data_IF_719285679127
#
_entry.id   IF_719285679127
#
_cell.length_a   1.000
_cell.length_b   1.000
_cell.length_c   1.000
_cell.angle_alpha   90.00
_cell.angle_beta   90.00
_cell.angle_gamma   90.00
#
_symmetry.space_group_name_H-M   'P 1'
#
loop_
_entity.id
_entity.type
_entity.pdbx_description
1 polymer ?
#
# COMPACT_ATOMS: atom_id res chain seq x y z
N UNK A 1 31.61 -10.08 -69.64
CA UNK A 1 32.76 -10.87 -69.01
C UNK A 1 33.44 -10.34 -68.41
N UNK A 2 33.99 -11.10 -66.91
CA UNK A 2 33.38 -12.07 -66.26
C UNK A 2 32.64 -12.10 -64.91
N UNK A 3 32.14 -12.87 -64.68
CA UNK A 3 31.25 -13.30 -63.49
C UNK A 3 32.42 -13.57 -62.92
N UNK A 4 32.36 -13.91 -61.01
CA UNK A 4 32.99 -14.51 -60.12
C UNK A 4 32.19 -13.81 -59.30
N UNK A 5 31.39 -14.55 -58.23
CA UNK A 5 31.63 -16.05 -57.56
C UNK A 5 31.74 -15.57 -55.88
N UNK A 6 30.71 -15.69 -55.51
CA UNK A 6 30.91 -15.80 -53.71
C UNK A 6 29.72 -15.79 -53.09
N UNK A 7 29.75 -16.81 -52.94
CA UNK A 7 28.56 -17.75 -52.24
C UNK A 7 27.92 -17.00 -50.67
N UNK A 8 26.54 -17.02 -50.24
CA UNK A 8 26.10 -17.62 -49.01
C UNK A 8 24.82 -17.45 -49.02
N UNK A 9 24.11 -18.68 -48.58
CA UNK A 9 23.04 -18.90 -47.96
C UNK A 9 22.03 -17.94 -47.18
N UNK A 10 21.11 -18.15 -47.75
CA UNK A 10 19.48 -18.15 -47.50
C UNK A 10 19.51 -18.50 -45.99
N UNK A 11 18.49 -17.60 -44.96
CA UNK A 11 17.86 -18.34 -44.11
C UNK A 11 16.49 -16.64 -43.96
N UNK A 12 15.87 -16.56 -44.41
CA UNK A 12 14.08 -16.99 -43.44
C UNK A 12 14.38 -15.26 -41.75
N UNK A 13 12.83 -14.42 -42.49
CA UNK A 13 12.35 -14.41 -41.60
C UNK A 13 12.34 -13.51 -40.52
N UNK A 14 12.72 -12.57 -40.20
CA UNK A 14 11.83 -11.90 -38.67
C UNK A 14 11.31 -10.78 -38.81
N UNK A 15 10.27 -10.04 -38.65
CA UNK A 15 10.09 -8.81 -38.17
C UNK A 15 10.54 -8.45 -36.94
N UNK A 16 11.30 -7.26 -36.23
CA UNK A 16 11.50 -6.80 -35.04
C UNK A 16 11.65 -5.60 -34.79
N UNK A 17 10.97 -5.05 -33.96
CA UNK A 17 10.68 -3.28 -33.11
C UNK A 17 12.09 -3.46 -32.55
N UNK A 18 12.66 -2.11 -32.98
CA UNK A 18 13.85 -1.50 -32.35
C UNK A 18 13.78 -0.40 -31.41
N UNK A 19 13.86 -0.94 -30.15
CA UNK A 19 14.10 0.20 -28.89
C UNK A 19 12.84 0.22 -27.49
N UNK A 20 13.44 -0.89 -27.17
CA UNK A 20 13.06 -1.20 -25.37
C UNK A 20 14.13 -1.20 -24.27
N UNK A 21 14.68 -0.02 -24.03
CA UNK A 21 16.10 0.32 -22.74
C UNK A 21 15.41 -0.82 -21.54
N UNK A 22 15.82 -2.17 -21.33
CA UNK A 22 15.65 -2.74 -20.58
C UNK A 22 16.86 -2.33 -19.06
N UNK A 23 16.23 -1.75 -18.50
CA UNK A 23 16.81 -1.50 -17.09
C UNK A 23 17.13 -2.38 -15.80
N UNK A 24 18.11 -3.02 -15.80
CA UNK A 24 18.36 -3.88 -14.70
C UNK A 24 18.77 -3.34 -13.62
N UNK A 25 17.95 -3.05 -12.05
CA UNK A 25 18.53 -2.74 -11.15
C UNK A 25 18.02 -4.09 -10.08
N UNK A 26 19.27 -4.34 -10.10
CA UNK A 26 19.45 -5.61 -9.22
C UNK A 26 18.17 -5.67 -8.04
N UNK A 27 17.98 -6.49 -7.44
CA UNK A 27 16.66 -7.48 -6.88
C UNK A 27 15.17 -6.94 -7.54
N UNK A 28 15.23 -8.35 -9.01
CA UNK A 28 13.93 -8.74 -9.01
C UNK A 28 12.53 -7.88 -9.26
N UNK A 29 12.68 -6.51 -9.92
CA UNK A 29 11.60 -6.20 -10.32
C UNK A 29 11.15 -5.69 -11.42
N UNK A 30 10.44 -6.28 -12.83
CA UNK A 30 10.53 -5.61 -13.82
C UNK A 30 9.56 -4.82 -13.75
N UNK A 31 9.91 -3.94 -14.77
CA UNK A 31 9.08 -2.25 -14.64
C UNK A 31 9.14 -2.02 -16.53
N UNK A 32 7.79 -2.51 -16.70
CA UNK A 32 7.67 -2.03 -18.24
C UNK A 32 6.27 -0.58 -18.36
N UNK A 33 6.99 0.23 -19.01
CA UNK A 33 6.24 1.49 -19.15
C UNK A 33 5.43 1.95 -17.86
N UNK A 34 6.14 2.22 -16.64
CA UNK A 34 6.06 2.64 -15.47
C UNK A 34 4.61 1.59 -14.83
N UNK A 35 4.49 0.50 -15.68
CA UNK A 35 3.96 -0.43 -14.10
C UNK A 35 4.66 -1.44 -14.36
N UNK A 36 4.12 -2.14 -12.65
CA UNK A 36 4.78 -3.02 -12.48
C UNK A 36 4.55 -4.10 -13.07
N UNK A 37 5.07 -4.79 -13.73
CA UNK A 37 5.16 -6.48 -14.04
C UNK A 37 4.71 -7.30 -12.93
N UNK A 38 3.69 -7.78 -12.44
CA UNK A 38 3.13 -8.44 -11.24
C UNK A 38 2.91 -9.39 -11.93
N UNK A 39 2.84 -9.59 -13.29
CA UNK A 39 1.75 -11.48 -13.81
C UNK A 39 3.34 -12.29 -13.53
N UNK A 40 4.85 -11.71 -13.93
CA UNK A 40 6.27 -12.50 -14.21
C UNK A 40 6.74 -12.74 -12.82
N UNK A 41 6.47 -11.79 -12.09
CA UNK A 41 7.46 -11.66 -10.25
C UNK A 41 6.70 -12.82 -9.90
N UNK A 42 5.21 -12.78 -9.92
CA UNK A 42 4.50 -13.46 -9.10
C UNK A 42 4.58 -15.38 -9.01
N UNK A 43 5.00 -16.02 -10.44
CA UNK A 43 5.04 -17.29 -10.77
C UNK A 43 6.51 -17.72 -9.92
N UNK A 44 7.32 -16.87 -10.13
CA UNK A 44 8.80 -17.67 -9.73
C UNK A 44 8.68 -17.54 -8.34
N UNK A 45 8.09 -16.91 -7.43
CA UNK A 45 8.47 -17.38 -6.24
C UNK A 45 7.08 -18.14 -5.85
N UNK A 46 6.39 -18.37 -6.00
CA UNK A 46 5.45 -19.83 -5.92
C UNK A 46 6.40 -21.08 -5.83
N UNK A 47 7.49 -20.88 -6.65
CA UNK A 47 8.62 -22.36 -6.27
C UNK A 47 9.59 -22.00 -5.18
N UNK A 48 9.56 -20.99 -4.35
CA UNK A 48 10.47 -20.79 -2.83
C UNK A 48 9.71 -21.55 -1.46
N UNK A 49 8.23 -20.72 -2.06
CA UNK A 49 7.33 -20.91 -0.36
C UNK A 49 6.51 -22.43 0.18
N UNK A 50 6.49 -22.66 -0.56
CA UNK A 50 6.14 -24.49 -1.11
C UNK A 50 4.37 -24.00 -1.29
N UNK A 51 3.95 -22.67 -0.50
CA UNK A 51 2.81 -22.96 -0.06
C UNK A 51 1.79 -21.93 -1.03
N UNK A 52 1.26 -22.01 -2.00
CA UNK A 52 0.24 -20.84 -3.12
C UNK A 52 0.20 -19.48 -2.38
N UNK A 53 -0.98 -19.56 -0.85
CA UNK A 53 -1.42 -18.73 -0.49
C UNK A 53 -0.37 -17.83 -0.17
N UNK A 54 0.87 -18.22 1.09
CA UNK A 54 2.07 -17.32 1.03
C UNK A 54 2.63 -16.61 0.02
N UNK A 55 2.70 -17.33 -1.14
CA UNK A 55 3.11 -16.62 -2.38
C UNK A 55 2.42 -15.47 -2.69
N UNK A 56 1.36 -15.91 -2.43
CA UNK A 56 0.36 -14.48 -3.09
C UNK A 56 0.11 -13.77 -2.15
N UNK A 57 0.41 -13.87 -0.97
CA UNK A 57 -0.10 -12.87 -0.21
C UNK A 57 1.57 -11.71 -0.30
N UNK A 58 2.49 -12.90 -0.19
CA UNK A 58 4.11 -12.02 -0.38
C UNK A 58 4.20 -10.95 -1.13
N UNK A 59 3.78 -11.54 -2.27
CA UNK A 59 3.67 -10.36 -3.64
C UNK A 59 2.33 -9.57 -3.23
N UNK A 60 1.39 -10.01 -2.93
CA UNK A 60 0.78 -8.59 -2.88
C UNK A 60 1.42 -7.79 -2.00
N UNK A 61 1.74 -8.21 -0.79
CA UNK A 61 2.64 -6.90 0.19
C UNK A 61 3.17 -6.30 -0.50
N UNK A 62 3.95 -6.90 -1.15
CA UNK A 62 5.55 -6.25 -1.90
C UNK A 62 4.96 -5.12 -3.16
N UNK A 63 3.89 -5.30 -3.24
CA UNK A 63 3.14 -4.45 -4.27
C UNK A 63 2.50 -3.30 -3.49
N UNK A 64 1.91 -3.58 -2.61
CA UNK A 64 1.56 -2.49 -1.91
C UNK A 64 2.34 -1.91 -0.91
N UNK A 65 3.42 -2.22 -0.38
CA UNK A 65 4.59 -1.10 0.46
C UNK A 65 5.38 -0.87 -1.14
N UNK A 66 5.05 -0.89 -2.41
CA UNK A 66 5.68 0.01 -3.38
C UNK A 66 4.63 0.84 -3.79
N UNK A 67 3.20 0.75 -4.17
CA UNK A 67 2.36 1.87 -3.51
C UNK A 67 2.14 2.86 -2.81
N UNK A 68 2.56 2.50 -1.61
CA UNK A 68 2.43 3.35 -0.35
C UNK A 68 3.81 4.22 -0.20
N UNK A 69 5.06 3.81 -1.08
CA UNK A 69 5.90 4.49 -1.18
C UNK A 69 5.67 5.48 -1.61
N UNK A 70 4.97 5.75 -2.75
CA UNK A 70 4.28 6.77 -3.92
C UNK A 70 3.80 7.70 -3.66
N UNK A 71 2.66 7.18 -2.06
CA UNK A 71 2.19 8.40 -1.66
C UNK A 71 2.40 9.41 -0.11
N UNK A 72 1.84 10.18 -0.13
CA UNK A 72 2.47 11.04 0.86
C UNK A 72 2.30 10.82 2.22
N UNK A 73 3.10 11.11 3.40
CA UNK A 73 2.96 10.42 4.52
C UNK A 73 1.79 10.10 5.26
N UNK A 74 0.66 10.61 4.97
CA UNK A 74 -0.74 10.68 5.54
C UNK A 74 -1.77 11.06 3.89
N UNK A 75 -2.09 10.10 3.96
CA UNK A 75 -3.26 10.07 2.59
C UNK A 75 -4.61 9.36 3.45
N UNK A 76 -5.41 9.89 2.65
CA UNK A 76 -7.00 9.66 2.84
C UNK A 76 -7.45 8.31 1.72
N UNK A 77 -8.45 7.66 2.14
CA UNK A 77 -8.46 5.81 1.96
C UNK A 77 -10.17 6.26 1.80
N UNK A 78 -10.46 5.73 0.95
CA UNK A 78 -11.76 5.08 0.43
C UNK A 78 -12.03 3.94 1.25
N UNK A 79 -11.62 3.02 1.15
CA UNK A 79 -12.10 1.96 1.62
C UNK A 79 -10.87 0.98 2.64
N UNK A 80 -11.29 0.47 3.94
CA UNK A 80 -9.98 -0.26 4.71
C UNK A 80 -9.19 -1.21 3.81
N UNK A 81 -8.05 -1.14 3.73
CA UNK A 81 -7.43 -2.28 3.18
C UNK A 81 -7.85 -3.48 3.73
N UNK A 82 -7.93 -3.81 4.91
CA UNK A 82 -8.24 -5.04 5.18
C UNK A 82 -9.66 -4.90 6.46
N UNK A 83 -11.14 -4.86 5.81
CA UNK A 83 -12.27 -4.74 6.36
C UNK A 83 -12.17 -5.63 7.66
N UNK A 84 -11.84 -6.75 7.62
CA UNK A 84 -11.82 -7.35 9.03
C UNK A 84 -11.23 -6.83 10.01
N UNK A 85 -10.11 -6.55 9.75
CA UNK A 85 -9.44 -6.49 11.28
C UNK A 85 -10.15 -4.57 11.60
N UNK A 86 -10.19 -3.89 11.09
CA UNK A 86 -10.87 -2.55 10.98
C UNK A 86 -12.71 -2.61 11.69
N UNK A 87 -13.22 -3.71 11.30
CA UNK A 87 -14.59 -3.54 12.03
C UNK A 87 -14.38 -4.28 13.31
N UNK A 88 -13.11 -5.47 13.47
CA UNK A 88 -12.72 -5.37 15.16
C UNK A 88 -12.11 -4.74 15.86
N UNK A 89 -12.20 -3.48 15.52
CA UNK A 89 -11.41 -1.94 16.02
C UNK A 89 -12.28 -0.77 15.76
N UNK A 90 -13.64 -1.02 16.01
CA UNK A 90 -14.89 -0.42 15.85
C UNK A 90 -15.31 0.30 14.71
N UNK A 91 -14.70 0.29 13.44
CA UNK A 91 -14.82 0.70 11.99
C UNK A 91 -16.24 0.03 11.27
N UNK A 92 -17.44 1.39 11.19
CA UNK A 92 -18.56 0.59 10.37
C UNK A 92 -18.57 1.54 9.19
N UNK A 93 -19.21 1.14 7.89
CA UNK A 93 -19.13 1.18 6.67
C UNK A 93 -20.50 2.19 6.94
N UNK A 94 -20.25 3.32 7.53
CA UNK A 94 -21.40 4.84 7.54
C UNK A 94 -20.56 5.62 7.41
N UNK A 95 -21.26 6.70 7.21
CA UNK A 95 -20.75 7.90 6.79
C UNK A 95 -20.44 8.45 8.18
N UNK A 96 -19.61 9.41 8.03
CA UNK A 96 -18.61 9.83 9.22
C UNK A 96 -17.74 9.03 9.85
N UNK A 97 -17.52 8.14 9.37
CA UNK A 97 -15.95 6.85 9.50
C UNK A 97 -15.20 7.71 8.17
N UNK A 98 -13.76 7.60 9.04
CA UNK A 98 -12.77 7.83 7.46
C UNK A 98 -11.65 7.10 8.14
N UNK A 99 -10.63 6.68 7.05
CA UNK A 99 -9.60 6.04 7.10
C UNK A 99 -8.32 6.49 6.23
N UNK A 100 -7.68 6.65 6.85
CA UNK A 100 -6.22 7.08 6.48
C UNK A 100 -5.45 6.12 6.68
N UNK A 101 -4.23 6.04 5.68
CA UNK A 101 -3.01 5.76 5.51
C UNK A 101 -1.52 6.62 6.20
N UNK A 102 -1.18 6.08 7.13
CA UNK A 102 0.15 6.94 8.01
C UNK A 102 1.22 6.12 8.19
N UNK A 103 2.18 6.71 7.22
CA UNK A 103 3.44 5.84 7.25
C UNK A 103 4.15 6.50 8.33
N UNK A 104 4.77 6.09 9.56
CA UNK A 104 5.95 6.21 10.37
C UNK A 104 7.40 5.53 10.62
N UNK A 105 8.23 6.47 10.37
CA UNK A 105 9.59 5.89 9.97
C UNK A 105 10.02 5.04 10.95
N UNK A 106 10.97 4.11 10.51
CA UNK A 106 11.46 2.63 11.93
C UNK A 106 12.55 3.64 12.56
N UNK A 107 11.89 3.70 14.09
CA UNK A 107 13.06 4.25 14.55
C UNK A 107 13.73 2.78 15.57
N UNK A 108 15.22 3.17 15.61
CA UNK A 108 16.15 1.83 15.92
C UNK A 108 15.95 1.88 17.62
N UNK A 109 15.34 2.89 18.52
CA UNK A 109 15.24 2.89 19.81
C UNK A 109 13.40 2.20 19.92
N UNK A 110 13.71 1.82 20.89
CA UNK A 110 12.24 0.73 21.76
C UNK A 110 11.28 2.05 22.35
N UNK A 111 10.96 2.56 21.28
CA UNK A 111 9.96 4.30 21.61
C UNK A 111 8.21 3.33 21.04
N UNK A 112 7.32 3.69 21.70
CA UNK A 112 5.81 3.79 20.92
C UNK A 112 5.83 4.85 19.49
N UNK A 113 5.14 3.64 18.92
CA UNK A 113 5.06 4.38 17.19
C UNK A 113 4.00 5.69 17.31
N UNK A 114 4.33 6.94 16.74
CA UNK A 114 3.27 7.92 17.31
C UNK A 114 2.68 8.18 15.93
N UNK A 115 1.62 7.19 15.52
CA UNK A 115 1.15 6.52 14.33
C UNK A 115 -0.53 7.51 14.73
N UNK A 116 -1.20 7.53 15.97
CA UNK A 116 -1.91 8.12 15.92
C UNK A 116 -2.31 9.18 16.37
N UNK A 117 -1.06 9.70 17.12
CA UNK A 117 -0.81 10.94 17.62
C UNK A 117 -0.23 12.12 16.36
N UNK A 118 0.51 11.54 14.91
CA UNK A 118 0.85 11.98 14.09
C UNK A 118 -0.24 12.34 12.81
N UNK A 119 -1.39 11.49 12.79
CA UNK A 119 -2.73 11.60 12.32
C UNK A 119 -3.38 13.04 12.95
N UNK A 120 -3.72 12.44 14.14
CA UNK A 120 -4.51 13.58 15.07
C UNK A 120 -4.09 15.18 15.07
N UNK A 121 -2.63 14.80 14.96
CA UNK A 121 -2.30 16.38 14.94
C UNK A 121 -2.30 17.37 13.25
N UNK A 122 -2.27 16.41 12.56
CA UNK A 122 -2.55 16.80 11.14
C UNK A 122 -4.47 16.83 10.84
N UNK A 123 -4.65 16.03 11.53
CA UNK A 123 -6.42 16.05 11.08
C UNK A 123 -7.44 16.32 13.02
N UNK A 124 -7.10 17.48 12.86
CA UNK A 124 -7.51 17.91 14.18
C UNK A 124 -8.95 17.85 14.27
N UNK A 125 -9.82 18.48 13.47
CA UNK A 125 -11.28 18.27 13.31
C UNK A 125 -11.61 16.46 13.61
N UNK A 126 -10.76 15.73 13.19
CA UNK A 126 -11.34 14.44 13.35
C UNK A 126 -11.09 13.60 15.04
N UNK A 127 -11.83 12.88 15.13
CA UNK A 127 -11.38 11.96 16.65
C UNK A 127 -11.12 10.26 16.05
N UNK A 128 -9.88 10.49 16.75
CA UNK A 128 -8.75 9.23 16.47
C UNK A 128 -9.89 7.47 17.48
N UNK A 129 -10.17 6.77 16.42
CA UNK A 129 -11.14 5.42 17.53
C UNK A 129 -10.19 5.16 17.59
N UNK A 130 -9.00 4.43 16.42
CA UNK A 130 -8.14 3.12 16.69
C UNK A 130 -7.22 3.06 15.65
N UNK A 131 -6.40 2.36 15.40
CA UNK A 131 -5.46 2.21 14.34
C UNK A 131 -4.66 0.52 14.13
N UNK A 132 -4.47 0.25 13.51
CA UNK A 132 -3.74 -0.59 13.10
C UNK A 132 -2.79 -1.01 12.08
N UNK A 133 -1.62 -1.86 12.01
CA UNK A 133 -0.35 -2.19 11.01
C UNK A 133 -1.22 -2.84 10.06
N UNK A 134 -1.06 -2.64 9.01
CA UNK A 134 -1.01 -2.95 7.62
C UNK A 134 0.26 -3.85 7.02
N UNK A 135 1.55 -3.18 6.29
CA UNK A 135 2.39 -3.40 5.68
C UNK A 135 3.95 -2.78 6.03
N UNK A 136 5.07 -3.04 6.69
CA UNK A 136 6.13 -3.01 7.47
C UNK A 136 7.48 -2.79 5.82
N UNK A 137 8.40 -1.85 5.30
CA UNK A 137 9.51 -1.88 4.92
C UNK A 137 10.56 -1.64 6.11
N UNK A 138 11.42 -1.79 5.38
CA UNK A 138 13.08 -1.28 5.82
C UNK A 138 13.25 -0.44 6.54
N UNK A 139 12.66 0.83 6.38
CA UNK A 139 12.41 1.99 6.71
C UNK A 139 11.00 2.74 7.10
N UNK A 140 10.15 2.34 7.25
CA UNK A 140 8.83 2.46 7.40
C UNK A 140 8.13 1.59 7.77
N UNK A 141 7.10 1.83 8.71
CA UNK A 141 5.51 0.85 9.12
C UNK A 141 4.64 1.92 8.62
N UNK A 142 3.76 1.14 8.39
CA UNK A 142 2.81 1.82 7.54
C UNK A 142 1.24 1.60 8.19
N UNK A 143 0.19 2.47 8.84
CA UNK A 143 -0.77 2.07 9.71
C UNK A 143 -1.76 2.23 8.83
N UNK A 144 -3.32 1.88 8.77
CA UNK A 144 -4.88 2.78 9.12
C UNK A 144 -4.95 3.12 10.41
N UNK A 145 -5.59 5.04 10.21
CA UNK A 145 -5.98 4.91 11.10
C UNK A 145 -7.67 5.26 10.60
N UNK A 146 -7.97 4.55 11.88
CA UNK A 146 -9.40 5.15 11.77
C UNK A 146 -9.88 6.13 13.21
N UNK A 147 -10.36 7.15 12.00
CA UNK A 147 -11.20 8.34 12.58
C UNK A 147 -12.58 8.52 12.16
N UNK A 148 -12.91 9.37 13.04
CA UNK A 148 -14.28 9.76 13.32
C UNK A 148 -14.58 11.19 13.05
N UNK A 149 -15.41 11.49 11.71
CA UNK A 149 -16.24 12.67 11.48
C UNK A 149 -16.90 13.32 13.21
N UNK A 150 -16.75 14.01 14.01
CA UNK A 150 -18.19 14.46 15.12
C UNK A 150 -18.89 15.30 14.84
N UNK A 151 -18.49 15.70 13.52
CA UNK A 151 -19.57 17.34 13.11
C UNK A 151 -20.75 16.02 12.54
N UNK A 152 -20.92 14.76 12.05
CA UNK A 152 -21.39 14.33 10.89
C UNK A 152 -22.78 13.44 11.94
N UNK A 153 -24.18 13.96 11.76
CA UNK A 153 -25.28 13.23 12.31
C UNK A 153 -25.26 12.00 12.71
N UNK A 154 -24.45 11.22 11.05
CA UNK A 154 -24.45 9.51 11.28
C UNK A 154 -23.78 9.26 12.40
N UNK A 155 -22.73 9.70 13.31
CA UNK A 155 -21.64 10.03 14.35
C UNK A 155 -22.54 9.78 15.85
N UNK A 156 -23.24 11.36 15.48
CA UNK A 156 -23.71 12.55 17.01
C UNK A 156 -25.13 10.69 17.25
N UNK A 157 -25.62 10.09 16.07
CA UNK A 157 -27.03 9.52 16.53
C UNK A 157 -27.05 8.28 16.64
N UNK A 158 -26.03 7.87 16.56
CA UNK A 158 -25.33 6.36 16.81
C UNK A 158 -24.94 6.27 18.45
N UNK A 159 -25.77 5.75 19.32
CA UNK A 159 -25.55 5.21 20.21
C UNK A 159 -24.23 4.43 21.11
N UNK A 160 -23.90 3.84 19.83
CA UNK A 160 -22.83 2.98 20.39
C UNK A 160 -21.27 3.98 20.21
N UNK A 161 -21.24 4.66 19.48
CA UNK A 161 -20.03 5.54 19.20
C UNK A 161 -20.13 7.14 19.72
N UNK A 162 -21.23 7.56 19.73
CA UNK A 162 -21.57 9.35 20.30
C UNK A 162 -20.86 9.13 21.60
N UNK A 163 -20.54 8.24 22.32
CA UNK A 163 -19.61 8.92 23.15
C UNK A 163 -18.42 9.71 22.71
N UNK A 164 -17.80 9.41 21.53
CA UNK A 164 -16.63 10.21 21.28
C UNK A 164 -16.87 11.53 20.89
N UNK A 165 -17.93 11.91 20.68
CA UNK A 165 -18.46 13.38 20.18
C UNK A 165 -18.31 14.18 21.58
N UNK A 166 -18.07 13.54 22.90
CA UNK A 166 -17.90 14.53 23.92
C UNK A 166 -16.34 15.08 24.19
N UNK A 167 -16.88 16.41 24.51
CA UNK A 167 -15.34 17.24 24.74
C UNK A 167 -14.50 16.98 25.12
N UNK A 168 -14.48 15.67 26.12
CA UNK A 168 -13.18 15.08 26.95
C UNK A 168 -12.48 14.40 26.18
N UNK A 169 -13.49 13.54 25.26
CA UNK A 169 -12.78 12.76 24.01
C UNK A 169 -11.53 13.83 22.67
N UNK A 170 -11.32 14.36 23.06
CA UNK A 170 -10.83 15.32 22.15
C UNK A 170 -9.30 15.05 22.52
N UNK A 171 -8.62 14.99 21.76
CA UNK A 171 -6.91 14.66 21.59
C UNK A 171 -6.41 13.35 22.24
N UNK A 172 -7.29 12.34 22.43
CA UNK A 172 -7.12 11.14 23.33
C UNK A 172 -5.78 10.39 22.65
N UNK A 173 -5.22 10.42 21.21
CA UNK A 173 -3.91 10.41 20.67
C UNK A 173 -2.80 10.52 21.00
N UNK A 174 -2.89 11.86 21.71
CA UNK A 174 -1.85 12.93 22.33
C UNK A 174 -1.43 12.65 23.92
#
# INVERSE_FOLDING_TARGET
MTADGGSQLLDSGDVGHVGGRLWRKGVGVWFLEGRCLFSEFMFEESRVFGDKKVAILWGTKRVRCWEYRQHPAIVRVNHPTRPDKARRLGYKAKQGYVVYHVRVRRSGRKRPVPKEERAGRKLGGLRVVNSYWINEDSTYKYFEVILVDVAHNGIHNDLRINWICNTIHKHREL
#
